data_IF_540498296152
#
_entry.id   IF_540498296152
#
_cell.length_a   1.000
_cell.length_b   1.000
_cell.length_c   1.000
_cell.angle_alpha   90.00
_cell.angle_beta   90.00
_cell.angle_gamma   90.00
#
_symmetry.space_group_name_H-M   'P 1'
#
loop_
_entity.id
_entity.type
_entity.pdbx_description
1 polymer ?
#
# COMPACT_ATOMS: atom_id res chain seq x y z
N UNK A 1 -0.41 -16.88 -9.67
CA UNK A 1 0.61 -15.77 -8.84
C UNK A 1 1.22 -16.60 -7.63
N UNK A 2 1.94 -15.96 -7.18
CA UNK A 2 3.37 -16.89 -6.41
C UNK A 2 3.27 -16.50 -5.25
N UNK A 3 1.98 -15.88 -4.25
CA UNK A 3 2.06 -15.33 -3.04
C UNK A 3 2.66 -14.75 -2.18
N UNK A 4 3.52 -13.73 -3.09
CA UNK A 4 4.02 -12.83 -2.52
C UNK A 4 3.70 -11.70 -1.53
N UNK A 5 4.52 -11.63 -0.23
CA UNK A 5 3.44 -11.05 0.77
C UNK A 5 4.35 -9.39 0.94
N UNK A 6 5.21 -9.21 0.42
CA UNK A 6 5.87 -7.49 0.59
C UNK A 6 5.69 -7.47 -1.18
N UNK A 7 5.27 -6.11 -1.30
CA UNK A 7 5.10 -6.00 -2.87
C UNK A 7 5.56 -3.81 -2.48
N UNK A 8 6.12 -3.61 -3.01
CA UNK A 8 7.39 -2.49 -3.78
C UNK A 8 6.71 -1.75 -4.63
N UNK A 9 5.88 -0.17 -4.69
CA UNK A 9 5.23 0.32 -5.21
C UNK A 9 5.87 1.75 -5.16
N UNK A 10 6.89 2.29 -6.68
CA UNK A 10 7.85 3.27 -6.86
C UNK A 10 6.90 4.03 -7.38
N UNK A 11 6.24 5.27 -6.63
CA UNK A 11 5.36 6.32 -6.72
C UNK A 11 5.97 7.73 -7.16
N UNK A 12 5.17 8.15 -8.53
CA UNK A 12 5.63 9.42 -8.68
C UNK A 12 4.71 10.73 -8.90
N UNK A 13 4.96 11.86 -9.07
CA UNK A 13 4.04 12.55 -9.56
C UNK A 13 3.57 12.24 -11.39
N UNK A 14 2.18 12.44 -11.32
CA UNK A 14 1.12 11.96 -13.00
C UNK A 14 0.73 13.03 -13.00
N UNK A 15 -0.18 13.26 -14.23
CA UNK A 15 -0.71 14.46 -14.83
C UNK A 15 -2.05 14.33 -13.72
N UNK A 16 -2.88 14.89 -13.93
CA UNK A 16 -4.18 15.48 -13.69
C UNK A 16 -4.23 15.23 -12.53
N UNK A 17 -3.10 15.46 -11.37
CA UNK A 17 -3.22 14.76 -9.64
C UNK A 17 -3.42 13.57 -9.27
N UNK A 18 -3.28 12.60 -10.83
CA UNK A 18 -3.22 11.42 -10.63
C UNK A 18 -2.10 10.40 -10.44
N UNK A 19 -1.34 10.11 -9.46
CA UNK A 19 -0.01 9.05 -9.11
C UNK A 19 0.24 8.22 -10.00
N UNK A 20 1.47 7.79 -10.45
CA UNK A 20 1.71 7.05 -11.45
C UNK A 20 2.85 5.97 -10.24
N UNK A 21 2.91 4.82 -10.97
CA UNK A 21 3.77 3.76 -10.79
C UNK A 21 5.17 3.65 -12.00
N UNK A 22 6.46 3.99 -12.17
CA UNK A 22 7.46 3.76 -12.91
C UNK A 22 8.61 3.20 -11.89
N UNK A 23 9.70 2.64 -12.70
CA UNK A 23 11.21 3.41 -12.34
C UNK A 23 11.72 4.62 -12.35
N UNK A 24 12.41 5.26 -11.79
CA UNK A 24 12.84 6.51 -11.78
C UNK A 24 13.82 6.35 -12.56
N UNK A 25 14.00 7.74 -13.17
CA UNK A 25 14.81 7.66 -14.29
C UNK A 25 15.10 6.43 -15.10
N UNK A 26 14.51 5.93 -15.82
CA UNK A 26 14.80 5.07 -16.68
C UNK A 26 13.77 5.06 -17.62
N UNK A 27 13.93 4.49 -18.89
CA UNK A 27 12.33 4.08 -20.04
C UNK A 27 11.87 2.79 -19.51
N UNK A 28 10.71 3.13 -18.67
CA UNK A 28 9.83 2.14 -18.17
C UNK A 28 8.82 2.90 -18.41
N UNK A 29 7.91 1.90 -18.35
CA UNK A 29 6.33 2.48 -19.08
C UNK A 29 6.08 3.13 -17.74
N UNK A 30 4.62 3.50 -17.35
CA UNK A 30 4.07 4.14 -16.29
C UNK A 30 2.67 3.12 -16.57
N UNK A 31 2.36 3.54 -15.00
CA UNK A 31 0.62 2.61 -14.75
C UNK A 31 0.23 3.32 -14.00
N UNK A 32 -0.60 3.63 -13.38
CA UNK A 32 -1.85 4.67 -12.65
C UNK A 32 -1.42 3.48 -11.53
N UNK A 33 -0.88 4.60 -9.94
CA UNK A 33 -0.99 4.06 -8.87
C UNK A 33 -2.55 3.32 -8.19
N UNK A 34 -3.78 4.25 -8.75
CA UNK A 34 -5.13 3.45 -8.37
C UNK A 34 -5.29 2.51 -9.14
N UNK A 35 -4.76 1.69 -10.66
CA UNK A 35 -4.86 0.72 -10.77
C UNK A 35 -4.44 -0.31 -10.47
N UNK A 36 -3.38 -0.20 -9.60
CA UNK A 36 -2.21 -1.17 -9.33
C UNK A 36 -2.81 -1.19 -7.84
N UNK A 37 -3.43 -0.19 -7.27
CA UNK A 37 -4.50 -0.33 -5.96
C UNK A 37 -5.49 -1.82 -5.99
N UNK A 38 -6.04 -1.49 -7.02
CA UNK A 38 -7.40 -1.84 -7.73
C UNK A 38 -6.96 -3.26 -7.73
N UNK A 39 -5.60 -3.88 -8.64
CA UNK A 39 -5.38 -4.77 -8.52
C UNK A 39 -4.85 -5.61 -7.65
N UNK A 40 -4.14 -4.84 -6.48
CA UNK A 40 -4.21 -5.63 -5.21
C UNK A 40 -4.90 -6.30 -4.61
N UNK A 41 -6.13 -5.33 -4.33
CA UNK A 41 -7.09 -5.54 -3.88
C UNK A 41 -7.79 -6.95 -4.23
N UNK A 42 -7.76 -6.84 -5.65
CA UNK A 42 -8.42 -8.21 -5.95
C UNK A 42 -7.09 -9.22 -5.81
N UNK A 43 -6.20 -9.06 -5.70
CA UNK A 43 -5.49 -10.65 -5.70
C UNK A 43 -4.54 -10.34 -4.24
N UNK A 44 -4.97 -9.55 -3.48
CA UNK A 44 -3.75 -9.71 -2.13
C UNK A 44 -4.22 -10.79 -1.61
N UNK A 45 -5.25 -11.53 -1.44
CA UNK A 45 -4.97 -12.75 -0.74
C UNK A 45 -5.99 -14.12 -0.99
N UNK A 46 -5.93 -13.93 -3.06
CA UNK A 46 -6.30 -15.60 -3.46
C UNK A 46 -6.15 -16.74 -2.98
N UNK A 47 -4.08 -16.25 -2.88
CA UNK A 47 -3.25 -17.77 -2.21
C UNK A 47 -2.97 -17.59 -1.05
N UNK A 48 -3.33 -17.03 -0.33
CA UNK A 48 -2.79 -16.88 1.09
C UNK A 48 -3.71 -15.15 2.13
N UNK A 49 -3.94 -16.09 3.09
CA UNK A 49 -4.81 -15.06 4.62
C UNK A 49 -3.94 -14.37 5.33
N UNK A 50 -2.19 -14.34 4.97
CA UNK A 50 -1.26 -13.67 5.82
C UNK A 50 -1.44 -12.50 5.43
N UNK A 51 -0.98 -11.21 6.08
CA UNK A 51 -1.10 -9.85 5.26
C UNK A 51 -0.47 -9.43 4.11
N UNK A 52 -0.47 -8.32 3.37
CA UNK A 52 0.20 -8.00 2.59
C UNK A 52 1.18 -6.81 3.04
N UNK A 53 2.36 -6.51 2.73
CA UNK A 53 3.37 -5.38 3.11
C UNK A 53 3.32 -4.90 1.77
N UNK A 54 2.64 -3.42 2.27
CA UNK A 54 3.39 -2.56 1.11
C UNK A 54 4.33 -1.26 0.95
N UNK A 55 5.87 -1.74 0.34
CA UNK A 55 6.51 -0.67 0.26
C UNK A 55 6.39 0.21 -0.22
N UNK A 56 6.00 1.49 0.31
CA UNK A 56 5.66 2.80 -0.82
C UNK A 56 7.10 3.68 -1.00
N UNK A 57 7.43 3.55 -1.89
CA UNK A 57 8.92 4.43 -2.21
C UNK A 57 8.11 6.03 -2.84
N UNK A 58 8.09 6.92 -1.80
CA UNK A 58 7.48 8.31 -2.17
C UNK A 58 8.01 9.18 -2.85
N UNK A 59 8.18 9.29 -4.10
CA UNK A 59 8.58 10.53 -4.74
C UNK A 59 7.62 11.98 -5.32
N UNK A 60 6.52 11.64 -4.67
CA UNK A 60 5.27 12.56 -4.91
C UNK A 60 4.66 14.01 -3.96
N UNK A 61 4.70 14.93 -4.22
CA UNK A 61 4.31 16.10 -3.63
C UNK A 61 3.36 15.73 -2.55
N UNK A 62 2.67 17.33 -1.79
CA UNK A 62 1.74 16.69 -0.40
C UNK A 62 0.36 16.75 -1.37
N UNK A 63 -0.04 17.24 -2.00
CA UNK A 63 -1.30 16.90 -3.20
C UNK A 63 -0.76 15.59 -3.82
N UNK A 64 -0.15 15.32 -3.99
CA UNK A 64 -0.22 13.74 -5.15
C UNK A 64 -0.50 12.55 -3.54
N UNK A 65 0.40 13.21 -2.45
CA UNK A 65 0.22 11.82 -1.48
C UNK A 65 -1.29 12.23 -0.69
N UNK A 66 -1.69 12.94 -0.80
CA UNK A 66 -3.24 12.83 -0.74
C UNK A 66 -4.10 12.16 -1.13
N UNK A 67 -3.63 12.54 -2.57
CA UNK A 67 -4.16 11.52 -3.85
C UNK A 67 -4.34 10.20 -3.71
N UNK A 68 -2.88 9.67 -3.29
CA UNK A 68 -2.33 8.20 -2.88
C UNK A 68 -3.38 8.00 -1.47
N UNK A 69 -3.38 8.65 -0.48
CA UNK A 69 -4.06 8.58 0.82
C UNK A 69 -5.31 7.90 0.70
N UNK A 70 -6.17 8.71 -0.47
CA UNK A 70 -7.53 8.32 -0.88
C UNK A 70 -8.03 7.40 -1.64
N UNK A 71 -6.96 7.02 -2.74
CA UNK A 71 -6.84 5.81 -2.96
C UNK A 71 -7.15 4.43 -2.35
N UNK A 72 -5.77 4.48 -1.44
CA UNK A 72 -5.61 3.46 -0.52
C UNK A 72 -6.49 3.33 0.69
N UNK A 73 -7.64 4.73 1.37
CA UNK A 73 -8.19 4.34 2.28
C UNK A 73 -9.97 3.80 1.51
N UNK A 74 -10.12 4.58 -0.07
CA UNK A 74 -11.22 4.12 -0.71
C UNK A 74 -11.06 2.82 -1.15
N UNK A 75 -10.34 2.70 -2.16
CA UNK A 75 -9.90 1.18 -2.71
C UNK A 75 -9.55 -0.41 -1.69
N UNK A 76 -8.91 0.17 -0.99
CA UNK A 76 -8.94 -1.29 0.20
C UNK A 76 -9.66 -1.33 1.17
N UNK A 77 -10.26 0.24 1.95
CA UNK A 77 -11.19 -0.03 2.54
C UNK A 77 -10.50 -0.70 3.73
N UNK A 78 -11.48 -1.77 4.59
CA UNK A 78 -11.63 -2.72 5.83
C UNK A 78 -10.18 -3.46 5.57
N UNK A 79 -9.33 -3.69 4.79
CA UNK A 79 -8.78 -4.46 4.01
C UNK A 79 -7.26 -3.44 4.38
N UNK A 80 -7.59 -2.49 4.73
CA UNK A 80 -6.23 -1.33 4.91
C UNK A 80 -5.79 -1.17 6.51
N UNK A 81 -4.75 -1.60 6.79
CA UNK A 81 -4.44 -1.55 8.49
C UNK A 81 -4.08 -0.07 8.67
N UNK A 82 -5.00 0.58 9.51
CA UNK A 82 -4.41 2.26 9.62
C UNK A 82 -4.52 2.31 11.32
N UNK A 83 -4.94 1.41 12.22
CA UNK A 83 -4.29 1.79 13.60
C UNK A 83 -3.60 0.46 13.66
N UNK A 84 -2.96 0.96 14.96
CA UNK A 84 -2.00 -0.30 15.65
C UNK A 84 -2.82 -1.46 16.06
N UNK A 85 -2.62 -2.43 15.48
CA UNK A 85 -3.20 -3.68 16.23
C UNK A 85 -2.98 -4.09 17.75
N UNK A 86 -1.72 -3.64 18.67
CA UNK A 86 -1.79 -3.76 20.39
C UNK A 86 -2.07 -2.47 20.97
N UNK A 87 -2.43 -1.32 20.02
CA UNK A 87 -2.40 0.12 21.16
C UNK A 87 -1.29 0.68 21.07
N UNK A 88 -1.15 1.61 21.81
CA UNK A 88 0.17 2.70 21.10
C UNK A 88 1.66 2.45 21.52
N UNK A 89 1.89 0.89 22.38
CA UNK A 89 3.41 1.19 22.02
C UNK A 89 2.80 -0.69 21.83
N UNK A 90 3.65 -1.26 21.10
CA UNK A 90 3.69 -2.98 21.29
C UNK A 90 5.37 -2.79 20.87
N UNK A 91 5.74 -3.81 21.98
CA UNK A 91 7.19 -4.20 22.76
C UNK A 91 7.93 -5.04 21.31
N UNK A 92 6.84 -5.44 20.92
CA UNK A 92 7.15 -6.47 19.55
C UNK A 92 6.57 -6.29 18.76
N UNK A 93 6.85 -6.50 17.33
CA UNK A 93 5.81 -6.94 16.28
C UNK A 93 5.36 -8.02 16.56
N UNK A 94 3.59 -8.26 15.82
CA UNK A 94 2.53 -9.00 15.87
C UNK A 94 3.44 -10.37 15.31
N UNK A 95 2.52 -11.61 15.51
CA UNK A 95 3.27 -12.68 14.57
C UNK A 95 2.26 -12.37 13.08
N UNK A 96 2.40 -13.18 12.27
CA UNK A 96 1.76 -13.53 11.17
C UNK A 96 0.60 -14.15 11.57
N UNK A 97 0.29 -15.17 12.68
CA UNK A 97 -0.86 -16.27 12.91
C UNK A 97 -1.99 -14.98 13.54
N UNK A 98 -1.49 -13.89 13.75
CA UNK A 98 -2.11 -12.71 15.09
C UNK A 98 -2.78 -12.15 13.66
N UNK A 99 -1.84 -11.41 12.79
CA UNK A 99 -2.64 -10.48 11.58
C UNK A 99 -3.53 -11.29 10.51
N UNK A 100 -3.58 -12.76 10.84
CA UNK A 100 -4.02 -13.48 9.70
C UNK A 100 -5.43 -13.57 9.74
N UNK A 101 -6.17 -13.12 10.66
CA UNK A 101 -7.40 -13.09 10.61
C UNK A 101 -8.13 -11.94 10.27
N UNK A 102 -6.95 -10.47 10.13
CA UNK A 102 -7.33 -9.24 9.81
C UNK A 102 -7.33 -9.13 8.25
N UNK A 103 -6.81 -9.95 7.75
CA UNK A 103 -6.48 -9.39 5.74
C UNK A 103 -5.71 -8.57 5.58
N UNK A 104 -4.54 -7.80 6.42
CA UNK A 104 -4.47 -6.23 6.38
C UNK A 104 -3.64 -6.35 5.39
N UNK A 105 -3.55 -4.93 4.90
CA UNK A 105 -2.48 -4.33 3.83
C UNK A 105 -2.08 -3.14 4.94
N UNK A 106 -0.56 -3.56 5.02
CA UNK A 106 0.16 -2.17 5.71
C UNK A 106 1.53 -1.60 4.97
N UNK A 107 0.90 -0.41 4.85
CA UNK A 107 2.10 0.66 4.00
C UNK A 107 3.39 1.20 5.58
N UNK A 108 4.39 0.95 4.75
CA UNK A 108 5.59 0.64 5.34
C UNK A 108 6.05 2.18 5.59
N UNK A 109 5.92 2.99 4.71
CA UNK A 109 6.30 4.62 4.97
C UNK A 109 4.99 5.56 5.16
N UNK A 110 3.87 4.78 6.07
CA UNK A 110 2.52 5.35 5.75
C UNK A 110 2.29 6.82 6.68
N UNK A 111 3.45 6.70 7.55
CA UNK A 111 3.39 7.96 8.66
C UNK A 111 3.02 9.21 7.87
N UNK A 112 3.45 9.39 6.53
CA UNK A 112 2.96 10.80 5.71
C UNK A 112 2.15 11.18 4.81
N UNK A 113 1.73 8.60 4.31
CA UNK A 113 0.91 9.23 3.47
C UNK A 113 -0.71 8.69 4.10
N UNK A 114 -0.83 7.92 5.31
CA UNK A 114 -2.79 7.56 5.50
C UNK A 114 -3.12 8.46 6.93
N UNK A 115 -2.30 9.61 7.10
CA UNK A 115 -2.93 10.55 8.13
C UNK A 115 -3.72 11.71 7.29
#
# INVERSE_FOLDING_TARGET
MKGCRCVELDCWEGSNGDPVIYHGHTLTSKILFRDVIESIRDHAFKHSSYPLILSLENHCGLEQQSTMAHHLKTILGDMLLIQPVDGDQPKQLPSPEFMSSLQEIRPLQAKDVVQ
#
